data_IF_063865208194
#
_entry.id   IF_063865208194
#
_cell.length_a   1.000
_cell.length_b   1.000
_cell.length_c   1.000
_cell.angle_alpha   90.00
_cell.angle_beta   90.00
_cell.angle_gamma   90.00
#
_symmetry.space_group_name_H-M   'P 1'
#
loop_
_entity.id
_entity.type
_entity.pdbx_description
1 polymer ?
#
# COMPACT_ATOMS: atom_id res chain seq x y z
N UNK A 1 7.92 -6.04 7.44
CA UNK A 1 7.66 -4.64 6.84
C UNK A 1 7.10 -3.81 7.66
N UNK A 2 5.59 -4.16 8.54
CA UNK A 2 4.94 -3.09 9.18
C UNK A 2 6.39 -2.26 10.05
N UNK A 3 6.99 -2.96 10.96
CA UNK A 3 7.93 -2.52 11.63
C UNK A 3 8.63 -1.15 11.08
N UNK A 4 8.92 -1.00 9.80
CA UNK A 4 9.50 -0.42 9.31
C UNK A 4 8.72 1.24 8.81
N UNK A 5 8.03 0.99 8.67
CA UNK A 5 6.47 1.95 8.65
C UNK A 5 6.20 2.28 9.87
N UNK A 6 6.91 1.49 11.22
CA UNK A 6 6.34 1.97 12.52
C UNK A 6 5.02 1.38 13.18
N UNK A 7 4.59 0.42 12.27
CA UNK A 7 3.46 -0.52 12.85
C UNK A 7 3.58 -2.08 13.31
N UNK A 8 2.71 -2.29 14.30
CA UNK A 8 2.63 -3.58 14.62
C UNK A 8 1.53 -4.46 14.15
N UNK A 9 1.91 -6.11 14.08
CA UNK A 9 1.01 -6.32 13.87
C UNK A 9 -0.28 -6.39 14.62
N UNK A 10 -0.23 -6.06 15.43
CA UNK A 10 -1.74 -5.86 16.91
C UNK A 10 -2.40 -4.10 16.29
N UNK A 11 -1.80 -3.13 15.12
CA UNK A 11 -2.46 -2.77 15.21
C UNK A 11 -3.05 -2.50 13.85
N UNK A 12 -3.23 -3.88 13.41
CA UNK A 12 -3.97 -4.25 11.74
C UNK A 12 -5.71 -4.36 12.44
N UNK A 13 -6.13 -3.60 11.44
CA UNK A 13 -7.83 -3.99 11.48
C UNK A 13 -8.19 -5.23 11.06
N UNK A 14 -8.64 -6.10 11.06
CA UNK A 14 -9.01 -7.49 10.53
C UNK A 14 -9.93 -6.97 9.59
N UNK A 15 -9.67 -8.06 8.76
CA UNK A 15 -10.70 -7.76 7.37
C UNK A 15 -10.69 -9.61 6.94
N UNK A 16 -11.69 -9.90 6.47
CA UNK A 16 -12.09 -11.03 5.24
C UNK A 16 -11.71 -10.53 3.51
N UNK A 17 -11.28 -9.35 3.14
CA UNK A 17 -11.05 -9.07 1.86
C UNK A 17 -10.02 -10.16 1.33
N UNK A 18 -9.88 -10.74 0.42
CA UNK A 18 -9.15 -11.64 -0.59
C UNK A 18 -8.74 -10.46 -1.59
N UNK A 19 -7.24 -10.95 -2.18
CA UNK A 19 -6.84 -10.08 -3.34
C UNK A 19 -6.46 -11.42 -4.27
N UNK A 20 -6.79 -11.11 -5.74
CA UNK A 20 -6.44 -12.28 -6.32
C UNK A 20 -5.34 -11.38 -7.57
N UNK A 21 -4.42 -12.40 -7.67
CA UNK A 21 -3.12 -11.57 -8.12
C UNK A 21 -3.14 -12.03 -9.73
N UNK A 22 -2.49 -11.86 -10.38
CA UNK A 22 -2.28 -11.94 -12.12
C UNK A 22 -2.62 -12.94 -12.44
N UNK A 23 -1.93 -14.31 -11.52
CA UNK A 23 -2.25 -15.55 -12.05
C UNK A 23 -3.23 -16.56 -11.42
N UNK A 24 -4.22 -15.53 -11.23
CA UNK A 24 -5.81 -15.82 -10.46
C UNK A 24 -5.35 -16.37 -8.92
N UNK A 25 -4.57 -16.45 -8.43
CA UNK A 25 -4.29 -16.86 -7.14
C UNK A 25 -4.65 -16.27 -5.89
N UNK A 26 -5.77 -16.34 -5.11
CA UNK A 26 -6.43 -15.36 -4.43
C UNK A 26 -6.19 -15.41 -2.70
N UNK A 27 -5.81 -14.67 -2.26
CA UNK A 27 -4.58 -14.34 -0.90
C UNK A 27 -5.39 -14.04 -0.36
N UNK A 28 -6.03 -13.92 1.10
CA UNK A 28 -6.59 -13.39 2.76
C UNK A 28 -5.80 -11.96 2.77
N UNK A 29 -6.19 -10.98 3.22
CA UNK A 29 -5.48 -9.86 3.65
C UNK A 29 -5.36 -9.70 5.07
N UNK A 30 -3.77 -10.00 5.68
CA UNK A 30 -3.62 -10.37 6.80
C UNK A 30 -4.57 -9.01 7.51
N UNK A 31 -4.85 -7.65 7.06
CA UNK A 31 -5.68 -6.57 7.63
C UNK A 31 -5.51 -5.25 7.18
N UNK A 32 -6.03 -4.71 7.11
CA UNK A 32 -5.89 -3.08 7.11
C UNK A 32 -5.08 -2.27 7.96
N UNK A 33 -4.49 -1.13 7.57
CA UNK A 33 -3.21 -0.36 8.54
C UNK A 33 -4.02 0.99 7.83
N UNK A 34 -3.88 2.36 8.59
CA UNK A 34 -4.06 3.72 8.48
C UNK A 34 -2.70 4.03 8.34
N UNK A 35 -1.61 4.34 7.19
CA UNK A 35 -0.66 4.98 7.22
C UNK A 35 -0.78 6.46 6.61
N UNK A 36 0.40 7.38 7.60
CA UNK A 36 0.24 8.69 6.69
C UNK A 36 1.81 8.52 5.64
N UNK A 37 1.04 8.70 4.50
CA UNK A 37 1.80 9.16 2.97
C UNK A 37 1.93 10.19 2.32
N UNK A 38 3.15 10.84 2.37
CA UNK A 38 3.47 11.95 1.80
C UNK A 38 4.03 11.61 0.26
N UNK A 39 3.22 12.48 -0.49
CA UNK A 39 3.91 12.36 -1.83
C UNK A 39 4.21 13.83 -2.00
N UNK A 40 5.39 14.32 -2.54
CA UNK A 40 5.95 15.40 -2.91
C UNK A 40 5.49 16.46 -1.13
N UNK A 41 5.05 17.58 -1.58
CA UNK A 41 4.21 18.52 -0.50
C UNK A 41 3.23 17.82 0.19
N UNK A 42 2.29 17.33 -0.20
CA UNK A 42 1.23 16.84 0.12
C UNK A 42 0.94 15.43 1.11
N UNK A 43 0.79 15.49 2.02
CA UNK A 43 0.37 14.39 3.16
C UNK A 43 -0.92 14.36 3.04
N UNK A 44 -1.22 12.59 3.16
CA UNK A 44 -2.75 12.26 3.75
C UNK A 44 -2.73 10.73 4.48
N UNK A 45 -3.35 10.78 5.32
CA UNK A 45 -3.71 9.48 6.19
C UNK A 45 -4.46 8.32 4.57
N UNK A 46 -3.72 6.85 4.13
CA UNK A 46 -4.17 6.37 3.92
C UNK A 46 -4.49 4.84 4.21
N UNK A 47 -5.80 4.40 3.86
CA UNK A 47 -5.98 2.91 4.79
C UNK A 47 -5.41 1.79 3.00
N UNK A 48 -4.34 1.13 4.20
CA UNK A 48 -3.91 -0.03 2.75
C UNK A 48 -4.00 -1.41 3.45
N UNK A 49 -3.82 -2.18 2.26
CA UNK A 49 -4.35 -3.79 3.05
C UNK A 49 -2.74 -4.25 2.79
N UNK A 50 -2.60 -4.96 4.02
CA UNK A 50 -1.64 -6.06 4.34
C UNK A 50 -1.74 -6.90 3.61
N UNK A 51 -1.28 -7.61 2.61
CA UNK A 51 -0.80 -8.89 1.67
C UNK A 51 0.13 -9.60 1.95
N UNK A 52 0.39 -11.05 2.79
CA UNK A 52 1.59 -11.52 2.50
C UNK A 52 1.89 -11.97 0.96
N UNK A 53 2.88 -11.31 0.53
CA UNK A 53 3.52 -11.40 -0.77
C UNK A 53 5.12 -11.59 -0.69
N UNK A 54 5.90 -12.51 -1.54
CA UNK A 54 7.15 -12.11 -1.88
C UNK A 54 7.16 -11.31 -3.54
N UNK A 55 6.56 -10.02 -3.31
CA UNK A 55 6.90 -9.16 -3.86
C UNK A 55 8.77 -8.43 -3.98
N UNK A 56 9.27 -8.05 -5.00
CA UNK A 56 9.81 -6.71 -4.71
C UNK A 56 9.77 -5.23 -3.96
N UNK A 57 8.74 -5.22 -4.23
CA UNK A 57 8.06 -3.92 -3.91
C UNK A 57 7.28 -3.97 -2.58
N UNK A 58 7.52 -2.51 -1.54
CA UNK A 58 7.28 -2.88 -0.17
C UNK A 58 5.51 -2.84 -0.43
N UNK A 59 5.02 -1.21 -1.43
CA UNK A 59 3.59 -1.13 -1.44
C UNK A 59 3.18 -0.77 -2.96
N UNK A 60 2.06 -1.49 -3.21
CA UNK A 60 1.52 -0.75 -4.21
C UNK A 60 0.17 0.07 -4.31
N UNK A 61 0.57 1.28 -4.84
CA UNK A 61 -1.07 2.22 -5.07
C UNK A 61 -1.28 2.53 -5.87
N UNK A 62 -2.98 1.64 -6.31
CA UNK A 62 -3.95 1.56 -7.55
C UNK A 62 -3.94 2.89 -7.82
N UNK A 63 -4.87 3.15 -9.31
CA UNK A 63 -5.65 4.09 -9.54
C UNK A 63 -6.39 4.83 -8.82
N UNK A 64 -6.80 4.17 -8.28
CA UNK A 64 -7.89 5.06 -7.01
C UNK A 64 -7.37 6.03 -6.13
N UNK A 65 -6.02 5.86 -5.53
CA UNK A 65 -5.25 6.79 -4.53
C UNK A 65 -4.09 7.67 -5.70
N UNK A 66 -3.81 7.51 -7.00
CA UNK A 66 -3.55 8.10 -7.47
C UNK A 66 -4.20 9.96 -8.43
N UNK A 67 -5.98 9.08 -8.31
CA UNK A 67 -7.06 10.20 -8.59
C UNK A 67 -7.13 10.94 -7.42
N UNK A 68 -6.88 10.33 -6.42
CA UNK A 68 -7.13 11.13 -5.10
C UNK A 68 -6.29 12.34 -4.58
N UNK A 69 -4.97 11.89 -4.91
CA UNK A 69 -4.31 12.98 -4.54
C UNK A 69 -3.44 13.46 -6.00
N UNK A 70 -4.20 13.34 -7.05
CA UNK A 70 -3.72 14.20 -8.73
C UNK A 70 -2.76 14.01 -8.94
N UNK A 71 -2.06 12.72 -8.57
CA UNK A 71 -0.79 12.84 -9.15
C UNK A 71 -0.66 11.84 -10.50
N UNK A 72 0.33 12.53 -11.47
CA UNK A 72 0.28 12.05 -12.69
C UNK A 72 2.08 11.38 -12.64
N UNK A 73 1.79 10.18 -12.86
CA UNK A 73 2.71 9.23 -12.99
C UNK A 73 3.83 9.42 -14.08
N UNK A 74 4.76 10.04 -14.01
CA UNK A 74 6.02 10.19 -14.72
C UNK A 74 6.90 8.83 -14.87
N UNK A 75 6.45 8.30 -16.43
CA UNK A 75 7.73 7.28 -16.39
C UNK A 75 8.93 7.62 -16.97
N UNK A 76 9.31 8.68 -16.95
CA UNK A 76 11.21 9.50 -17.28
C UNK A 76 11.51 9.31 -15.92
N UNK A 77 11.37 9.10 -14.79
CA UNK A 77 11.99 9.43 -13.29
C UNK A 77 11.33 8.86 -12.09
N UNK A 78 11.18 7.71 -11.84
CA UNK A 78 10.47 6.91 -10.62
C UNK A 78 11.84 6.88 -9.89
N UNK A 79 11.55 7.63 -8.49
CA UNK A 79 12.42 7.55 -7.73
C UNK A 79 11.64 7.21 -5.97
N UNK A 80 11.76 6.00 -5.64
CA UNK A 80 11.36 5.94 -4.32
C UNK A 80 12.25 6.11 -3.17
N UNK A 81 12.45 7.12 -2.60
CA UNK A 81 13.22 7.70 -1.21
C UNK A 81 12.57 7.04 0.09
N UNK A 82 12.82 5.90 0.50
CA UNK A 82 12.38 5.65 2.02
C UNK A 82 13.30 6.20 3.34
#
# INVERSE_FOLDING_TARGET
>A
MLMKVRKHPDDLVSTNIAITDFSGASTLAKGLVTLSVKVGSSERNTVLMVVPSKASYNALLGQDWNNCVGVVPSTVRQSVLL
#
